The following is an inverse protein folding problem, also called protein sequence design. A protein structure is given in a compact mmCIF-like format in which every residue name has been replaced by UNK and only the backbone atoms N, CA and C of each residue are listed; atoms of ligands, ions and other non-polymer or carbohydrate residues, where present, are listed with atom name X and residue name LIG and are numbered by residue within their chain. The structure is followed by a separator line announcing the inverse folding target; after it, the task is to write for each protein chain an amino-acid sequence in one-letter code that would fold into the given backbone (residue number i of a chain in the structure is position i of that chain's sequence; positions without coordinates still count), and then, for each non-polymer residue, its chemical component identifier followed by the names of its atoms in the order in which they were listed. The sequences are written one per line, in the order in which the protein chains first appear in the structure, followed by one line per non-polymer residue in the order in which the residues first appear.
data_IF_887252857857
#
_entry.id   IF_887252857857
#
_cell.length_a   1.000
_cell.length_b   1.000
_cell.length_c   1.000
_cell.angle_alpha   90.00
_cell.angle_beta   90.00
_cell.angle_gamma   90.00
#
_symmetry.space_group_name_H-M   'P 1'
#
loop_
_entity.id
_entity.type
_entity.pdbx_description
1 polymer ?
#
# COMPACT_ATOMS: atom_id res chain seq x y z
N UNK A 1 4.52 16.41 -18.50
CA UNK A 1 4.24 14.52 -18.50
C UNK A 1 5.29 13.91 -18.72
N UNK A 2 5.65 13.28 -17.42
CA UNK A 2 6.79 12.49 -17.30
C UNK A 2 6.43 11.31 -18.22
N UNK A 3 7.19 10.54 -18.97
CA UNK A 3 7.10 8.98 -19.60
C UNK A 3 8.19 7.71 -18.64
N UNK A 4 7.29 6.53 -18.79
CA UNK A 4 8.64 5.62 -17.51
C UNK A 4 8.23 4.33 -19.25
N UNK A 5 9.16 3.78 -19.58
CA UNK A 5 9.42 2.96 -20.81
C UNK A 5 10.05 2.07 -19.91
N UNK A 6 9.26 0.18 -20.05
CA UNK A 6 9.71 -0.72 -19.66
C UNK A 6 10.24 -1.77 -20.74
N UNK A 7 11.12 -2.88 -20.90
CA UNK A 7 11.43 -3.69 -21.84
C UNK A 7 10.79 -4.74 -20.40
N UNK A 8 9.89 -5.62 -21.64
CA UNK A 8 9.45 -6.82 -21.28
C UNK A 8 9.51 -7.62 -22.48
N UNK A 9 9.66 -8.91 -22.14
CA UNK A 9 9.33 -10.15 -23.16
C UNK A 9 7.43 -10.06 -23.30
N UNK A 10 7.49 -10.66 -24.72
CA UNK A 10 6.38 -10.81 -25.11
C UNK A 10 5.14 -11.97 -24.43
N UNK A 11 5.67 -12.76 -23.69
CA UNK A 11 5.01 -13.26 -22.46
C UNK A 11 4.17 -12.60 -21.53
N UNK A 12 5.18 -11.67 -20.99
CA UNK A 12 4.93 -10.79 -19.90
C UNK A 12 3.84 -9.72 -20.62
N UNK A 13 4.22 -8.92 -21.75
CA UNK A 13 3.19 -8.10 -22.68
C UNK A 13 1.82 -8.69 -22.86
N UNK A 14 1.74 -9.97 -23.07
CA UNK A 14 0.04 -10.85 -23.33
C UNK A 14 -0.30 -10.56 -22.13
N UNK A 15 0.31 -10.99 -20.98
CA UNK A 15 0.05 -11.39 -19.50
C UNK A 15 -0.51 -9.79 -19.28
N UNK A 16 -0.07 -8.73 -19.21
CA UNK A 16 -0.71 -7.36 -18.67
C UNK A 16 -1.36 -6.48 -19.26
N UNK A 17 -1.60 -7.29 -20.68
CA UNK A 17 -2.42 -6.84 -21.45
C UNK A 17 -4.03 -7.46 -20.77
N UNK A 18 -3.83 -8.94 -21.01
CA UNK A 18 -4.93 -9.64 -20.48
C UNK A 18 -6.20 -9.31 -19.18
N UNK A 19 -4.91 -8.90 -18.37
CA UNK A 19 -4.88 -8.42 -16.82
C UNK A 19 -5.32 -6.77 -16.82
N UNK A 20 -5.10 -5.98 -17.57
CA UNK A 20 -5.49 -4.89 -18.08
C UNK A 20 -6.95 -4.85 -18.30
N UNK A 21 -7.23 -5.74 -19.21
CA UNK A 21 -8.35 -5.93 -19.68
C UNK A 21 -9.36 -6.75 -19.12
N UNK A 22 -9.11 -7.66 -17.89
CA UNK A 22 -9.79 -7.88 -17.16
C UNK A 22 -10.21 -7.17 -15.90
N UNK A 23 -9.41 -5.95 -15.56
CA UNK A 23 -9.95 -5.13 -14.93
C UNK A 23 -10.50 -4.20 -15.21
N UNK A 24 -10.54 -4.10 -16.94
CA UNK A 24 -11.52 -2.39 -17.23
C UNK A 24 -10.16 -1.69 -17.17
N UNK A 25 -9.35 -1.68 -17.01
CA UNK A 25 -7.71 -0.70 -17.44
C UNK A 25 -7.58 -0.93 -18.36
N UNK A 26 -6.29 0.79 -18.05
CA UNK A 26 -5.35 0.13 -19.41
C UNK A 26 -4.30 -0.17 -18.21
N UNK A 27 -3.26 -0.89 -19.26
CA UNK A 27 -1.69 -1.14 -19.12
C UNK A 27 -1.17 -0.54 -18.43
N UNK A 28 -1.16 0.83 -18.85
CA UNK A 28 -0.47 2.00 -17.90
C UNK A 28 -1.12 2.76 -16.54
N UNK A 29 -2.51 2.49 -16.82
CA UNK A 29 -3.03 2.55 -15.09
C UNK A 29 -2.96 1.55 -14.68
N UNK A 30 -2.85 0.10 -14.99
CA UNK A 30 -3.03 -0.87 -14.33
C UNK A 30 -1.22 -0.56 -13.29
N UNK A 31 -0.05 -0.72 -14.09
CA UNK A 31 0.98 -0.73 -13.87
C UNK A 31 1.11 0.46 -12.63
N UNK A 32 0.96 1.63 -12.75
CA UNK A 32 0.98 3.14 -11.97
C UNK A 32 0.04 2.49 -10.59
N UNK A 33 -0.57 2.01 -10.68
CA UNK A 33 -1.97 1.84 -9.54
C UNK A 33 -1.17 0.68 -8.87
N UNK A 34 -0.86 -0.32 -9.14
CA UNK A 34 -0.24 -1.58 -8.63
C UNK A 34 0.87 -1.38 -8.08
N UNK A 35 2.04 -0.53 -8.70
CA UNK A 35 3.28 0.37 -8.39
C UNK A 35 2.85 0.47 -6.56
N UNK A 36 2.30 1.57 -6.92
CA UNK A 36 2.38 2.70 -6.15
C UNK A 36 1.98 1.89 -4.75
N UNK A 37 0.22 1.33 -5.07
CA UNK A 37 -0.19 0.57 -3.77
C UNK A 37 1.02 -0.33 -3.46
N UNK A 38 1.52 -1.16 -3.76
CA UNK A 38 2.54 -2.50 -3.28
C UNK A 38 3.76 -1.41 -2.36
N UNK A 39 3.75 -0.35 -2.84
CA UNK A 39 4.54 0.60 -2.01
C UNK A 39 4.48 1.15 -1.08
N UNK A 40 3.34 1.42 -1.13
CA UNK A 40 2.49 1.89 0.17
C UNK A 40 2.15 1.20 0.67
N UNK A 41 1.65 0.01 0.74
CA UNK A 41 1.53 -1.17 1.47
C UNK A 41 3.04 -1.76 2.56
N UNK A 42 3.98 -1.61 1.95
CA UNK A 42 5.19 -2.02 2.37
C UNK A 42 5.56 -1.12 3.45
N UNK A 43 5.42 0.50 2.89
CA UNK A 43 5.64 1.53 4.00
C UNK A 43 4.99 1.38 5.11
N UNK A 44 3.53 1.11 4.97
CA UNK A 44 2.50 1.17 5.92
C UNK A 44 3.06 0.02 6.95
N UNK A 45 3.45 -1.16 6.26
CA UNK A 45 3.64 -2.61 7.10
C UNK A 45 5.00 -2.00 7.81
N UNK A 46 6.07 -1.66 7.61
CA UNK A 46 7.45 -1.26 7.81
C UNK A 46 6.92 -0.57 9.28
N UNK A 47 5.92 0.56 9.13
CA UNK A 47 5.57 1.67 10.38
C UNK A 47 4.57 0.79 11.20
N UNK A 48 4.05 -0.08 10.79
CA UNK A 48 2.78 -0.94 11.84
C UNK A 48 3.91 -1.69 12.72
N UNK A 49 4.96 -2.38 12.38
CA UNK A 49 5.85 -3.47 12.64
C UNK A 49 6.70 -2.51 13.66
N UNK A 50 6.84 -1.19 13.66
CA UNK A 50 7.66 -0.72 14.43
C UNK A 50 7.10 0.25 15.39
N UNK A 51 5.30 0.49 15.01
CA UNK A 51 4.80 0.81 16.09
C UNK A 51 4.14 -0.57 17.32
N UNK A 52 4.06 -1.43 16.29
CA UNK A 52 4.00 -2.40 17.44
C UNK A 52 4.76 -3.37 18.23
N UNK A 53 6.10 -2.94 17.78
CA UNK A 53 7.53 -3.34 18.38
C UNK A 53 7.51 -2.76 19.85
N UNK A 54 7.30 -0.82 19.79
CA UNK A 54 6.81 0.09 20.54
C UNK A 54 6.25 -0.56 21.90
N UNK A 55 4.76 -0.66 21.23
CA UNK A 55 3.62 -1.06 22.11
C UNK A 55 4.07 -2.39 22.51
N UNK A 56 4.36 -3.19 22.02
CA UNK A 56 4.88 -4.67 22.97
C UNK A 56 5.66 -4.65 24.24
N UNK A 57 6.71 -2.99 23.75
CA UNK A 57 7.60 -3.34 25.40
C UNK A 57 6.92 -2.59 26.37
N UNK A 58 5.44 -1.55 25.97
CA UNK A 58 4.88 -0.96 27.11
C UNK A 58 3.37 -1.18 26.38
N UNK A 59 2.97 -2.55 27.25
CA UNK A 59 1.27 -2.82 26.58
C UNK A 59 0.44 -2.07 27.98
N UNK A 60 0.23 -0.85 27.34
CA UNK A 60 -0.40 0.09 28.20
C UNK A 60 -2.00 0.39 27.37
N UNK A 61 -3.04 -0.22 27.72
CA UNK A 61 -4.30 0.49 27.60
C UNK A 61 -5.16 1.46 28.58
N UNK A 62 -5.44 2.10 27.59
CA UNK A 62 -6.60 3.14 28.72
C UNK A 62 -7.87 2.98 27.95
N UNK A 63 -8.84 3.36 28.95
CA UNK A 63 -10.07 3.13 28.63
C UNK A 63 -10.59 3.99 28.02
N UNK A 64 -11.62 3.82 27.40
CA UNK A 64 -12.42 5.02 26.13
C UNK A 64 -12.29 6.17 26.58
N UNK A 65 -12.95 6.34 28.30
CA UNK A 65 -13.04 7.81 29.04
C UNK A 65 -11.81 8.51 29.04
N UNK A 66 -10.84 7.78 29.27
CA UNK A 66 -9.58 8.08 29.46
C UNK A 66 -8.98 8.88 28.05
N UNK A 67 -9.23 7.84 27.35
CA UNK A 67 -8.51 8.62 25.23
C UNK A 67 -9.01 9.83 25.21
N UNK A 68 -10.66 9.85 25.26
CA UNK A 68 -11.33 11.04 25.13
C UNK A 68 -10.26 12.24 25.96
N UNK A 69 -10.27 12.04 27.13
CA UNK A 69 -10.22 13.17 28.09
C UNK A 69 -8.53 13.32 27.55
N UNK A 70 -7.25 12.77 27.18
CA UNK A 70 -6.58 12.81 26.52
C UNK A 70 -6.46 13.51 25.03
N UNK A 71 -7.50 12.92 24.26
CA UNK A 71 -7.17 14.14 22.99
C UNK A 71 -8.59 15.47 22.62
N UNK A 72 -9.12 15.36 24.08
CA UNK A 72 -9.60 16.69 24.09
C UNK A 72 -10.70 16.57 23.91
N UNK A 73 -11.61 15.24 23.54
CA UNK A 73 -12.89 15.28 23.35
C UNK A 73 -13.90 15.08 24.12
#
# INVERSE_FOLDING_TARGET
MSNITFRVSDEEKAFMLAMADLNGMTVSELARTTLLETLEDQIDMDIYNKAMKDHKSLDESISHEEMKRELGL
#
